data_IF_515443948047
#
_entry.id   IF_515443948047
#
_cell.length_a   1.000
_cell.length_b   1.000
_cell.length_c   1.000
_cell.angle_alpha   90.00
_cell.angle_beta   90.00
_cell.angle_gamma   90.00
#
_symmetry.space_group_name_H-M   'P 1'
#
loop_
_entity.id
_entity.type
_entity.pdbx_description
1 polymer ?
#
# COMPACT_ATOMS: atom_id res chain seq x y z
N UNK A 1 -4.20 -3.02 -4.42
CA UNK A 1 -3.83 -3.75 -5.18
C UNK A 1 -4.15 -2.69 -6.84
N UNK A 2 -4.84 -2.07 -7.13
CA UNK A 2 -4.71 -1.15 -7.87
C UNK A 2 -4.04 -0.40 -8.21
N UNK A 3 -3.63 0.60 -7.50
CA UNK A 3 -2.80 1.44 -7.68
C UNK A 3 -1.17 0.98 -7.95
N UNK A 4 -1.24 -0.27 -7.83
CA UNK A 4 0.12 -0.62 -8.09
C UNK A 4 0.14 -0.73 -10.00
N UNK A 5 -0.88 -1.55 -10.36
CA UNK A 5 -1.34 -2.04 -11.82
C UNK A 5 -1.55 -0.59 -12.60
N UNK A 6 -2.20 0.41 -12.18
CA UNK A 6 -1.53 1.57 -12.29
C UNK A 6 -0.29 2.17 -12.80
N UNK A 7 -0.18 2.09 -11.56
CA UNK A 7 1.82 2.82 -11.96
C UNK A 7 2.25 2.01 -12.72
N UNK A 8 2.45 0.79 -12.53
CA UNK A 8 2.73 -0.39 -13.21
C UNK A 8 2.93 0.24 -15.18
N UNK A 9 1.51 0.36 -15.45
CA UNK A 9 0.92 0.62 -16.67
C UNK A 9 1.71 2.11 -16.74
N UNK A 10 1.73 2.75 -16.33
CA UNK A 10 2.18 4.31 -16.66
C UNK A 10 3.91 4.15 -17.01
N UNK A 11 4.37 3.68 -16.29
CA UNK A 11 5.89 3.76 -16.58
C UNK A 11 6.46 2.62 -17.65
N UNK A 12 5.26 1.80 -18.42
CA UNK A 12 5.91 1.02 -19.59
C UNK A 12 5.24 1.29 -20.35
N UNK A 13 3.97 1.53 -20.86
CA UNK A 13 3.00 1.96 -22.19
C UNK A 13 2.69 3.38 -21.68
N UNK A 14 3.53 4.72 -21.80
CA UNK A 14 3.14 5.91 -21.92
C UNK A 14 2.44 6.29 -23.04
N UNK A 15 2.68 5.90 -23.79
CA UNK A 15 2.37 6.26 -25.50
C UNK A 15 1.05 6.00 -26.23
N UNK A 16 1.05 4.34 -25.66
CA UNK A 16 -0.25 3.42 -25.98
C UNK A 16 -1.52 3.48 -25.06
N UNK A 17 -0.93 3.73 -23.80
CA UNK A 17 -2.15 3.62 -22.37
C UNK A 17 -2.98 4.91 -22.83
N UNK A 18 -2.14 5.96 -23.03
CA UNK A 18 -3.13 7.64 -22.84
C UNK A 18 -4.21 7.21 -24.05
N UNK A 19 -4.53 6.68 -24.98
CA UNK A 19 -5.68 6.56 -25.66
C UNK A 19 -6.38 5.52 -25.19
N UNK A 20 -6.03 4.45 -24.43
CA UNK A 20 -7.48 3.28 -24.06
C UNK A 20 -6.84 3.40 -22.55
N UNK A 21 -6.99 4.41 -21.62
CA UNK A 21 -7.04 5.20 -20.30
C UNK A 21 -8.27 4.60 -19.72
N UNK A 22 -9.37 5.10 -20.38
CA UNK A 22 -10.68 4.75 -19.97
C UNK A 22 -11.20 3.41 -19.65
N UNK A 23 -11.11 2.70 -20.91
CA UNK A 23 -11.25 0.87 -20.86
C UNK A 23 -10.53 0.23 -20.29
N UNK A 24 -8.77 0.26 -20.14
CA UNK A 24 -8.51 -0.64 -18.97
C UNK A 24 -8.33 0.06 -17.55
N UNK A 25 -8.61 1.16 -17.15
CA UNK A 25 -8.42 1.72 -15.87
C UNK A 25 -9.90 1.77 -15.11
N UNK A 26 -10.79 2.76 -15.62
CA UNK A 26 -12.32 2.84 -15.84
C UNK A 26 -13.24 1.56 -15.22
N UNK A 27 -13.14 0.43 -16.27
CA UNK A 27 -13.73 -0.58 -16.44
C UNK A 27 -14.00 -1.39 -14.56
N UNK A 28 -12.29 -2.26 -14.84
CA UNK A 28 -12.09 -2.95 -13.74
C UNK A 28 -12.41 -2.56 -12.62
N UNK A 29 -12.07 -1.19 -12.20
CA UNK A 29 -12.74 0.07 -10.84
C UNK A 29 -14.07 -0.24 -10.43
N UNK A 30 -15.02 0.60 -11.49
CA UNK A 30 -16.10 0.32 -11.84
C UNK A 30 -16.70 -0.90 -11.41
N UNK A 31 -16.48 -2.04 -12.00
CA UNK A 31 -16.64 -3.24 -11.96
C UNK A 31 -16.45 -3.82 -10.89
N UNK A 32 -15.66 -3.78 -10.05
CA UNK A 32 -15.02 -4.29 -8.69
C UNK A 32 -15.91 -3.15 -7.79
N UNK A 33 -16.10 -2.30 -7.69
CA UNK A 33 -17.31 -1.55 -7.10
C UNK A 33 -18.46 -1.45 -6.64
N UNK A 34 -18.62 -2.15 -7.77
CA UNK A 34 -20.24 -2.26 -8.18
C UNK A 34 -20.98 -4.05 -7.83
N UNK A 35 -19.62 -4.47 -8.08
CA UNK A 35 -19.49 -5.84 -7.82
C UNK A 35 -19.94 -6.65 -6.19
N UNK A 36 -18.88 -6.05 -5.61
CA UNK A 36 -18.83 -6.04 -4.33
C UNK A 36 -20.20 -5.71 -3.51
N UNK A 37 -20.55 -4.85 -3.27
CA UNK A 37 -22.12 -4.08 -2.61
C UNK A 37 -22.95 -5.47 -3.38
N UNK A 38 -23.01 -5.29 -4.42
CA UNK A 38 -24.23 -6.17 -4.96
C UNK A 38 -23.90 -8.02 -4.43
N UNK A 39 -23.29 -8.06 -4.41
CA UNK A 39 -23.56 -9.49 -3.88
C UNK A 39 -23.58 -9.52 -2.64
N UNK A 40 -22.60 -8.76 -1.50
CA UNK A 40 -23.25 -8.95 -0.30
C UNK A 40 -24.61 -8.29 -0.19
N UNK A 41 -25.18 -7.23 -0.89
CA UNK A 41 -26.95 -6.96 -0.68
C UNK A 41 -27.25 -8.34 -1.44
N UNK A 42 -27.04 -8.95 -1.93
CA UNK A 42 -27.65 -10.25 -2.58
C UNK A 42 -27.29 -11.59 -1.25
N UNK A 43 -26.14 -11.53 -0.78
CA UNK A 43 -26.45 -12.52 0.58
C UNK A 43 -27.33 -12.41 1.71
N UNK A 44 -27.31 -10.99 2.21
CA UNK A 44 -27.89 -10.34 3.56
C UNK A 44 -29.62 -10.87 3.14
N UNK A 45 -30.23 -10.21 1.57
CA UNK A 45 -31.89 -10.83 1.55
C UNK A 45 -31.86 -12.12 1.40
N UNK A 46 -30.96 -12.90 0.88
CA UNK A 46 -31.27 -14.07 0.59
C UNK A 46 -31.02 -15.11 2.09
N UNK A 47 -30.34 -15.08 3.11
CA UNK A 47 -30.13 -15.67 4.20
C UNK A 47 -30.48 -14.92 5.41
N UNK A 48 -31.77 -14.47 5.82
CA UNK A 48 -31.96 -13.84 6.47
C UNK A 48 -31.86 -14.30 8.07
N UNK A 49 -31.57 -13.79 8.95
CA UNK A 49 -30.68 -14.13 10.49
C UNK A 49 -31.53 -14.18 11.57
N UNK A 50 -32.87 -14.73 11.34
CA UNK A 50 -34.38 -14.62 12.04
C UNK A 50 -34.09 -16.49 12.92
N UNK A 51 -34.25 -17.00 12.24
CA UNK A 51 -34.47 -18.86 12.96
C UNK A 51 -33.14 -19.51 13.17
N UNK A 52 -32.05 -19.09 12.90
CA UNK A 52 -30.60 -20.00 13.63
C UNK A 52 -29.61 -19.39 14.57
N UNK A 53 -29.61 -18.59 14.78
CA UNK A 53 -28.37 -17.34 15.14
C UNK A 53 -28.67 -16.50 16.53
N UNK A 54 -28.92 -16.54 17.62
CA UNK A 54 -28.63 -15.17 18.83
C UNK A 54 -27.59 -14.66 18.65
N UNK A 55 -27.67 -13.00 18.62
CA UNK A 55 -26.74 -12.43 18.58
C UNK A 55 -26.29 -12.04 19.54
N UNK A 56 -25.11 -12.33 19.91
CA UNK A 56 -24.56 -12.30 21.69
C UNK A 56 -24.19 -10.69 21.58
N UNK A 57 -24.72 -10.10 22.49
CA UNK A 57 -24.25 -8.70 22.53
C UNK A 57 -22.90 -8.66 23.17
N UNK A 58 -22.99 -9.56 23.98
CA UNK A 58 -21.41 -9.72 24.99
C UNK A 58 -20.13 -9.54 24.22
N UNK A 59 -20.31 -10.30 23.11
CA UNK A 59 -18.73 -10.17 22.51
C UNK A 59 -18.42 -8.90 21.25
N UNK A 60 -17.38 -8.72 21.72
CA UNK A 60 -16.44 -7.51 21.18
C UNK A 60 -17.27 -7.12 19.70
N UNK A 61 -17.11 -8.34 18.89
CA UNK A 61 -17.87 -8.22 17.64
C UNK A 61 -19.28 -8.66 18.05
N UNK A 62 -20.22 -8.09 17.30
CA UNK A 62 -21.68 -8.41 17.62
C UNK A 62 -22.30 -9.74 16.76
N UNK A 63 -21.22 -11.08 16.89
CA UNK A 63 -21.28 -12.29 15.49
C UNK A 63 -20.75 -11.70 14.40
N UNK A 64 -20.77 -12.68 13.63
CA UNK A 64 -20.33 -12.58 11.79
C UNK A 64 -21.96 -12.54 11.18
N UNK A 65 -21.85 -11.72 10.31
CA UNK A 65 -22.99 -11.88 9.21
C UNK A 65 -24.02 -13.70 8.99
N UNK A 66 -24.91 -13.47 9.09
CA UNK A 66 -25.30 -14.94 8.52
C UNK A 66 -24.95 -15.85 7.87
N UNK A 67 -24.93 -14.97 6.39
CA UNK A 67 -24.19 -16.08 5.45
C UNK A 67 -22.69 -16.70 5.89
N UNK A 68 -21.90 -16.12 6.64
CA UNK A 68 -21.10 -16.53 6.68
C UNK A 68 -20.58 -18.15 7.37
N UNK A 69 -21.49 -18.43 8.30
CA UNK A 69 -21.95 -20.18 8.62
C UNK A 69 -22.92 -20.40 7.84
N UNK A 70 -22.66 -20.34 6.32
CA UNK A 70 -23.25 -21.42 5.35
C UNK A 70 -22.05 -21.42 4.61
N UNK A 71 -21.99 -22.97 4.26
CA UNK A 71 -20.33 -23.05 3.47
C UNK A 71 -20.61 -22.82 2.24
N UNK A 72 -21.19 -22.99 1.16
CA UNK A 72 -21.60 -22.52 -0.05
C UNK A 72 -20.93 -21.05 -0.21
N UNK A 73 -21.66 -20.39 0.51
CA UNK A 73 -21.18 -19.10 0.81
C UNK A 73 -19.96 -18.59 1.13
N UNK A 74 -19.68 -19.24 2.34
CA UNK A 74 -18.27 -19.10 2.85
C UNK A 74 -17.20 -19.29 2.24
N UNK A 75 -17.43 -20.64 1.26
CA UNK A 75 -16.35 -20.92 0.48
C UNK A 75 -16.07 -20.29 -0.58
N UNK A 76 -17.53 -19.91 -1.56
CA UNK A 76 -17.61 -18.70 -2.85
C UNK A 76 -16.59 -17.41 -2.02
N UNK A 77 -17.07 -16.67 -0.51
CA UNK A 77 -16.35 -15.52 -0.91
C UNK A 77 -14.83 -15.59 -0.45
N UNK A 78 -14.42 -16.63 0.24
CA UNK A 78 -13.12 -16.86 0.66
C UNK A 78 -12.05 -17.74 -0.38
N UNK A 79 -12.99 -18.68 -1.83
CA UNK A 79 -12.02 -18.46 -3.58
C UNK A 79 -12.39 -17.28 -4.29
N UNK A 80 -13.75 -16.59 -4.30
CA UNK A 80 -13.52 -15.50 -5.63
C UNK A 80 -13.05 -13.98 -4.95
N UNK A 81 -13.23 -13.45 -3.76
CA UNK A 81 -13.08 -12.65 -2.86
C UNK A 81 -11.77 -12.63 -3.07
N UNK A 82 -11.21 -13.58 -2.20
CA UNK A 82 -9.81 -13.56 -1.71
C UNK A 82 -8.79 -14.81 -1.99
N UNK A 83 -9.09 -15.50 -2.66
CA UNK A 83 -8.31 -16.21 -3.18
C UNK A 83 -7.67 -15.91 -4.57
N UNK A 84 -8.54 -15.70 -5.14
CA UNK A 84 -8.41 -15.55 -6.85
C UNK A 84 -7.60 -14.02 -6.91
N UNK A 85 -8.00 -13.42 -6.29
CA UNK A 85 -7.31 -11.55 -5.74
C UNK A 85 -5.92 -11.96 -5.72
N UNK A 86 -6.01 -12.42 -4.35
CA UNK A 86 -4.53 -12.99 -4.10
C UNK A 86 -3.70 -13.84 -4.81
N UNK A 87 -4.01 -14.81 -5.60
CA UNK A 87 -3.13 -15.00 -6.89
C UNK A 87 -2.77 -14.19 -7.57
N UNK A 88 -3.70 -13.90 -8.08
CA UNK A 88 -3.33 -13.09 -9.64
C UNK A 88 -2.60 -12.04 -8.91
N UNK A 89 -2.57 -11.20 -7.58
CA UNK A 89 -1.88 -10.64 -7.40
C UNK A 89 -0.11 -10.99 -7.28
N UNK A 90 -0.24 -12.47 -6.42
CA UNK A 90 1.35 -12.79 -6.52
C UNK A 90 1.78 -13.31 -8.13
N UNK A 91 0.70 -13.77 -8.86
CA UNK A 91 1.60 -13.83 -10.38
C UNK A 91 1.74 -12.80 -10.94
N UNK A 92 0.88 -11.35 -11.22
CA UNK A 92 1.31 -10.31 -11.38
C UNK A 92 2.59 -9.21 -10.61
N UNK A 93 2.84 -9.78 -9.53
CA UNK A 93 4.22 -9.63 -8.78
C UNK A 93 5.39 -10.40 -9.02
N UNK A 94 5.51 -11.82 -9.57
CA UNK A 94 6.53 -12.42 -10.14
C UNK A 94 6.64 -11.66 -11.43
N UNK A 95 5.57 -11.46 -12.24
CA UNK A 95 5.61 -11.56 -13.31
C UNK A 95 5.99 -9.93 -13.65
N UNK A 96 6.12 -8.76 -12.88
CA UNK A 96 6.87 -7.70 -12.63
C UNK A 96 8.29 -7.92 -12.49
N UNK A 97 8.74 -8.88 -11.82
CA UNK A 97 10.27 -8.84 -11.10
C UNK A 97 10.48 -9.45 -11.89
N UNK A 98 10.32 -10.41 -12.87
CA UNK A 98 10.53 -11.08 -13.75
C UNK A 98 11.56 -10.19 -15.10
N UNK A 99 10.07 -9.48 -15.59
CA UNK A 99 10.34 -8.49 -16.35
C UNK A 99 11.51 -7.41 -16.04
N UNK A 100 11.26 -6.75 -14.88
CA UNK A 100 12.58 -5.75 -14.30
C UNK A 100 13.97 -6.25 -14.37
N UNK A 101 14.10 -7.94 -14.12
CA UNK A 101 15.21 -8.77 -14.37
C UNK A 101 15.75 -8.31 -15.75
N UNK A 102 15.04 -8.98 -16.84
CA UNK A 102 14.98 -9.29 -18.01
C UNK A 102 15.22 -7.73 -18.44
N UNK A 103 14.36 -6.71 -18.36
CA UNK A 103 15.19 -5.37 -18.72
C UNK A 103 16.02 -4.51 -18.21
N UNK A 104 16.75 -5.02 -16.93
CA UNK A 104 18.44 -4.62 -16.46
C UNK A 104 18.91 -5.19 -17.54
N UNK A 105 19.02 -6.52 -17.72
CA UNK A 105 19.87 -7.54 -18.34
C UNK A 105 19.87 -6.65 -19.82
N UNK A 106 18.65 -6.27 -20.41
CA UNK A 106 18.94 -5.41 -21.58
C UNK A 106 19.34 -4.07 -22.07
N UNK A 107 18.82 -3.81 -21.06
CA UNK A 107 19.88 -2.12 -20.81
C UNK A 107 20.85 -2.25 -20.53
N UNK A 108 22.05 -3.49 -19.78
CA UNK A 108 22.95 -3.12 -19.33
C UNK A 108 23.97 -3.92 -20.68
N UNK A 109 22.91 -3.86 -21.40
CA UNK A 109 23.91 -4.36 -23.07
C UNK A 109 23.69 -2.97 -23.96
N UNK A 110 22.64 -2.08 -23.65
CA UNK A 110 22.51 -0.41 -24.17
C UNK A 110 22.63 0.17 -23.17
N UNK A 111 23.61 1.58 -23.37
CA UNK A 111 24.41 1.64 -22.52
C UNK A 111 23.65 3.29 -22.23
N UNK A 112 22.94 3.65 -22.67
CA UNK A 112 22.33 4.95 -22.78
C UNK A 112 20.63 5.56 -22.14
N UNK A 113 20.53 4.53 -20.80
CA UNK A 113 19.94 4.67 -19.85
C UNK A 113 19.91 5.59 -18.83
N UNK A 114 19.61 6.83 -18.41
CA UNK A 114 19.64 6.99 -17.11
C UNK A 114 19.50 6.30 -15.91
N UNK A 115 21.13 6.11 -15.50
CA UNK A 115 20.89 5.12 -14.09
C UNK A 115 19.95 5.97 -12.96
N UNK A 116 19.59 7.38 -13.18
CA UNK A 116 19.09 7.81 -11.80
C UNK A 116 17.18 6.88 -11.70
N UNK A 117 16.65 7.13 -12.78
CA UNK A 117 15.57 6.99 -13.16
C UNK A 117 15.35 5.43 -12.96
N UNK A 118 15.80 4.17 -13.37
CA UNK A 118 16.48 2.87 -13.00
C UNK A 118 16.17 2.86 -11.41
N UNK A 119 16.64 4.14 -10.40
CA UNK A 119 17.19 3.63 -9.19
C UNK A 119 16.13 4.15 -8.28
N UNK A 120 14.66 4.96 -8.73
CA UNK A 120 13.51 5.35 -8.47
C UNK A 120 12.88 4.27 -8.89
N UNK A 121 12.68 3.76 -10.00
CA UNK A 121 11.48 2.54 -10.56
C UNK A 121 11.82 1.04 -9.58
N UNK A 122 12.98 0.88 -8.97
CA UNK A 122 13.30 -0.26 -8.33
C UNK A 122 12.94 0.00 -6.98
N UNK A 123 12.88 1.15 -6.49
CA UNK A 123 12.44 0.81 -4.99
C UNK A 123 11.10 1.18 -4.75
N UNK A 124 9.95 1.88 -6.07
CA UNK A 124 8.82 1.52 -6.30
C UNK A 124 8.44 0.14 -6.40
N UNK A 125 9.24 -0.43 -7.11
CA UNK A 125 8.70 -2.15 -7.06
C UNK A 125 9.28 -2.64 -5.71
N UNK A 126 9.66 -2.47 -5.05
CA UNK A 126 10.01 -3.24 -3.93
C UNK A 126 9.59 -2.50 -2.91
N UNK A 127 9.12 -1.43 -2.58
CA UNK A 127 7.58 -1.37 -2.08
C UNK A 127 6.49 -1.64 -1.98
N UNK A 128 5.50 -2.02 -3.39
CA UNK A 128 4.86 -2.30 -3.49
C UNK A 128 4.98 -4.04 -3.86
N UNK A 129 6.14 -4.58 -3.54
CA UNK A 129 5.76 -6.01 -3.44
C UNK A 129 6.18 -6.71 -2.33
N UNK A 130 6.63 -5.57 -1.07
CA UNK A 130 7.01 -5.55 0.23
C UNK A 130 5.51 -5.49 0.59
N UNK A 131 4.77 -4.43 0.57
CA UNK A 131 3.08 -4.29 0.80
C UNK A 131 1.96 -6.00 0.31
N UNK A 132 2.38 -6.20 -0.95
CA UNK A 132 1.90 -7.50 -1.40
C UNK A 132 2.08 -8.42 -0.83
N UNK A 133 3.20 -9.00 -0.05
CA UNK A 133 3.86 -10.22 0.68
C UNK A 133 3.19 -9.75 1.86
N UNK A 134 3.62 -8.47 2.42
CA UNK A 134 2.76 -8.46 3.65
C UNK A 134 0.91 -8.80 3.65
N UNK A 135 0.31 -8.52 3.00
CA UNK A 135 -0.97 -8.48 2.54
C UNK A 135 -1.17 -10.17 2.23
N UNK A 136 -0.03 -10.94 1.76
CA UNK A 136 -0.31 -12.48 1.49
C UNK A 136 0.04 -13.27 2.79
N UNK A 137 0.82 -12.63 3.20
CA UNK A 137 1.63 -13.27 4.70
C UNK A 137 0.40 -13.44 5.70
N UNK A 138 -0.72 -11.84 5.88
CA UNK A 138 -1.03 -11.70 6.51
C UNK A 138 -2.80 -12.79 6.44
N UNK A 139 -3.14 -12.17 4.87
CA UNK A 139 -4.24 -13.95 4.31
C UNK A 139 -4.10 -15.30 4.40
N UNK A 140 -2.50 -15.42 4.33
CA UNK A 140 -2.51 -17.01 4.65
C UNK A 140 -2.89 -17.80 5.28
N UNK A 141 -3.03 -17.39 6.68
CA UNK A 141 -3.34 -18.09 7.63
C UNK A 141 -4.44 -18.38 7.52
N UNK A 142 -5.56 -17.23 7.22
CA UNK A 142 -6.70 -17.81 7.16
C UNK A 142 -7.28 -18.47 6.61
N UNK A 143 -6.95 -18.38 5.51
CA UNK A 143 -7.40 -19.32 3.99
C UNK A 143 -6.84 -20.80 4.31
N UNK A 144 -5.68 -20.79 5.23
CA UNK A 144 -5.33 -22.29 5.63
C UNK A 144 -6.31 -22.63 6.07
N UNK A 145 -6.83 -22.02 7.25
CA UNK A 145 -7.56 -22.39 8.46
C UNK A 145 -8.68 -23.05 8.04
N UNK A 146 -9.81 -22.01 7.46
CA UNK A 146 -11.08 -22.01 6.54
C UNK A 146 -10.93 -23.80 5.88
N UNK A 147 -9.38 -23.56 4.80
CA UNK A 147 -9.60 -25.44 4.06
C UNK A 147 -9.22 -26.53 5.27
N UNK A 148 -8.82 -26.59 6.21
CA UNK A 148 -8.72 -27.15 7.38
C UNK A 148 -10.07 -27.08 8.21
N UNK A 149 -10.91 -26.11 7.85
CA UNK A 149 -12.13 -26.31 8.69
C UNK A 149 -13.03 -27.00 7.87
N UNK A 150 -12.60 -26.92 6.53
CA UNK A 150 -13.72 -26.83 6.00
C UNK A 150 -13.63 -28.97 5.04
N UNK A 151 -12.53 -29.31 5.37
CA UNK A 151 -12.20 -30.89 4.78
C UNK A 151 -12.04 -31.40 5.72
N UNK A 152 -11.69 -31.25 7.09
CA UNK A 152 -10.99 -31.98 8.34
C UNK A 152 -11.82 -31.50 9.35
N UNK A 153 -11.90 -30.69 9.92
CA UNK A 153 -12.27 -30.61 11.43
C UNK A 153 -12.63 -29.11 11.61
N UNK A 154 -14.11 -28.98 11.71
CA UNK A 154 -14.83 -27.59 11.55
C UNK A 154 -14.61 -26.69 12.87
N UNK A 155 -13.70 -27.44 13.94
CA UNK A 155 -13.67 -26.87 15.68
C UNK A 155 -11.83 -26.41 15.18
N UNK A 156 -11.21 -26.56 14.37
CA UNK A 156 -9.96 -26.31 14.52
C UNK A 156 -9.16 -24.81 13.69
N UNK A 157 -9.06 -24.69 15.22
CA UNK A 157 -7.99 -23.03 14.70
C UNK A 157 -8.94 -21.62 15.49
N UNK A 158 -10.53 -22.01 15.97
CA UNK A 158 -11.20 -21.21 16.13
C UNK A 158 -11.03 -19.90 17.38
N UNK A 159 -10.63 -20.80 18.27
CA UNK A 159 -9.75 -19.50 18.58
C UNK A 159 -8.64 -18.98 18.74
N UNK A 160 -8.34 -19.36 17.76
CA UNK A 160 -7.13 -18.37 16.77
C UNK A 160 -7.48 -17.57 15.58
N UNK A 161 -8.73 -17.83 15.10
CA UNK A 161 -9.15 -17.17 14.16
C UNK A 161 -10.13 -15.94 14.51
N UNK A 162 -10.71 -16.03 16.09
CA UNK A 162 -11.02 -14.84 16.82
C UNK A 162 -10.34 -13.83 17.53
N UNK A 163 -8.99 -14.73 18.30
CA UNK A 163 -7.95 -13.25 18.39
C UNK A 163 -6.71 -12.83 17.74
N UNK A 164 -6.50 -13.80 17.20
CA UNK A 164 -5.43 -13.14 16.22
C UNK A 164 -5.88 -12.91 14.93
N UNK A 165 -6.33 -13.96 13.92
CA UNK A 165 -6.63 -13.88 12.27
C UNK A 165 -7.59 -12.75 12.17
N UNK A 166 -8.96 -12.74 13.09
CA UNK A 166 -9.90 -11.20 12.27
C UNK A 166 -9.11 -9.97 12.85
N UNK A 167 -7.78 -9.55 13.01
CA UNK A 167 -6.95 -8.21 13.81
C UNK A 167 -6.08 -8.44 12.47
N UNK A 168 -5.37 -9.49 12.23
CA UNK A 168 -4.16 -8.80 11.07
C UNK A 168 -4.50 -8.64 9.92
N UNK A 169 -5.70 -8.54 9.12
CA UNK A 169 -5.54 -8.09 7.79
C UNK A 169 -5.85 -6.06 8.04
N UNK A 170 -6.56 -6.13 9.80
CA UNK A 170 -6.61 -4.45 10.39
C UNK A 170 -5.26 -4.21 10.44
N UNK A 171 -4.21 -4.73 10.50
CA UNK A 171 -2.88 -4.31 10.96
C UNK A 171 -1.92 -4.48 9.83
N UNK A 172 -2.13 -5.38 8.67
CA UNK A 172 -1.57 -4.71 7.03
C UNK A 172 -2.65 -3.68 6.90
N UNK A 173 -3.19 -3.14 6.57
CA UNK A 173 -4.31 -1.44 6.30
C UNK A 173 -3.61 -0.18 6.83
N UNK A 174 -3.17 -0.84 8.61
CA UNK A 174 -2.42 0.25 8.81
C UNK A 174 -1.26 0.55 8.71
N UNK A 175 -0.44 -0.57 8.60
CA UNK A 175 0.98 -0.54 7.77
C UNK A 175 0.94 -0.18 6.49
N UNK A 176 0.19 -0.13 5.90
CA UNK A 176 -0.20 0.66 4.43
C UNK A 176 0.41 1.97 4.48
N UNK A 177 -0.17 2.73 4.88
CA UNK A 177 0.56 4.10 4.74
C UNK A 177 1.84 4.51 4.99
N UNK A 178 2.78 3.53 6.07
CA UNK A 178 4.12 3.85 6.83
C UNK A 178 4.69 3.11 5.67
N UNK A 179 4.69 2.00 5.27
CA UNK A 179 5.18 1.51 4.13
C UNK A 179 5.35 2.18 2.89
N UNK A 180 4.03 3.01 2.19
CA UNK A 180 3.93 3.87 1.30
C UNK A 180 4.75 5.18 1.59
N UNK A 181 4.54 5.69 2.91
CA UNK A 181 5.84 6.70 2.85
C UNK A 181 7.31 6.38 3.19
N UNK A 182 7.62 5.46 3.41
CA UNK A 182 8.93 4.51 3.16
C UNK A 182 10.15 4.94 1.91
N UNK A 183 8.96 4.54 0.86
CA UNK A 183 9.30 4.69 -0.79
C UNK A 183 9.19 6.24 -1.08
N UNK A 184 8.47 7.01 -0.39
CA UNK A 184 8.23 8.35 -1.10
C UNK A 184 9.64 9.15 -0.60
N UNK A 185 10.63 9.16 -1.45
CA UNK A 185 11.90 10.08 -1.19
C UNK A 185 11.62 11.71 -1.18
N UNK A 186 10.93 11.99 -2.06
CA UNK A 186 10.50 13.63 -2.41
C UNK A 186 9.85 13.99 -1.19
N UNK A 187 9.33 13.12 -0.61
CA UNK A 187 8.74 13.73 0.58
C UNK A 187 10.09 13.78 1.97
N UNK A 188 10.92 12.76 2.05
CA UNK A 188 12.19 12.66 2.88
C UNK A 188 13.47 14.34 2.23
N UNK A 189 12.94 14.27 1.17
CA UNK A 189 13.68 15.61 0.80
C UNK A 189 12.83 16.60 1.17
N UNK A 190 11.93 16.76 0.92
CA UNK A 190 11.46 18.39 1.52
C UNK A 190 11.24 18.22 2.96
N UNK A 191 11.30 17.45 3.64
CA UNK A 191 11.17 17.16 5.42
C UNK A 191 12.76 17.56 5.59
N UNK A 192 13.92 17.23 4.91
CA UNK A 192 15.16 17.97 5.39
C UNK A 192 15.17 18.99 5.07
N UNK A 193 14.85 19.45 4.09
CA UNK A 193 15.11 20.86 3.37
C UNK A 193 14.14 21.56 4.54
N UNK A 194 13.21 21.58 5.40
CA UNK A 194 12.51 22.28 6.08
C UNK A 194 13.47 22.07 7.44
N UNK A 195 13.91 21.61 7.62
CA UNK A 195 14.94 20.57 9.30
C UNK A 195 16.27 22.14 9.13
N UNK A 196 16.49 22.48 7.68
CA UNK A 196 17.74 22.78 7.73
C UNK A 196 17.58 24.83 7.59
N UNK A 197 16.46 25.23 6.87
CA UNK A 197 15.66 26.30 7.55
C UNK A 197 15.21 26.32 8.81
N UNK A 198 15.21 25.82 9.67
CA UNK A 198 14.33 25.98 11.05
C UNK A 198 15.65 26.55 12.37
N UNK A 199 16.98 26.28 11.73
CA UNK A 199 18.14 26.87 12.87
C UNK A 199 18.19 28.44 12.52
N UNK A 200 17.33 29.09 13.69
CA UNK A 200 16.90 30.62 13.57
C UNK A 200 18.46 31.13 13.79
N UNK A 201 18.68 32.10 12.79
CA UNK A 201 20.42 32.77 13.14
C UNK A 201 19.98 33.83 13.82
N UNK A 202 20.14 33.32 14.84
CA UNK A 202 19.98 34.42 16.37
C UNK A 202 21.39 34.72 16.67
N UNK A 203 22.29 34.79 15.70
CA UNK A 203 23.45 35.07 16.57
C UNK A 203 24.75 36.13 15.57
N UNK A 204 24.14 36.64 14.31
CA UNK A 204 24.74 37.58 13.59
C UNK A 204 24.09 38.79 13.03
N UNK A 205 23.48 39.63 14.32
CA UNK A 205 23.64 40.86 14.33
C UNK A 205 24.07 41.73 15.32
N UNK A 206 25.11 41.36 16.30
CA UNK A 206 26.36 41.98 16.68
C UNK A 206 27.33 42.19 16.19
N UNK A 207 27.60 41.29 15.50
CA UNK A 207 29.20 41.43 14.85
C UNK A 207 29.73 42.31 13.40
N UNK A 208 28.57 42.75 12.86
CA UNK A 208 28.35 43.33 11.93
C UNK A 208 28.38 44.84 12.47
N UNK A 209 27.58 45.52 12.97
CA UNK A 209 27.80 46.54 14.03
C UNK A 209 29.13 47.51 14.45
N UNK A 210 29.91 46.71 14.91
CA UNK A 210 30.97 46.52 15.33
C UNK A 210 32.23 46.73 14.28
N UNK A 211 31.81 46.18 13.07
CA UNK A 211 32.68 46.22 12.39
C UNK A 211 32.77 47.54 11.34
N UNK A 212 31.47 47.85 11.13
CA UNK A 212 30.97 49.69 10.38
C UNK A 212 31.25 50.40 11.42
N UNK A 213 31.44 50.31 12.92
CA UNK A 213 31.95 51.58 13.73
C UNK A 213 33.44 51.94 13.50
N UNK A 214 34.24 50.94 13.49
CA UNK A 214 35.99 51.02 13.15
C UNK A 214 35.86 51.26 12.05
N UNK A 215 35.80 51.52 10.81
CA UNK A 215 36.09 52.32 9.58
C UNK A 215 35.30 53.24 9.83
N UNK A 216 33.76 53.85 10.26
CA UNK A 216 34.10 55.35 10.41
C UNK A 216 34.65 56.00 11.19
N UNK A 217 35.88 55.15 12.42
CA UNK A 217 36.41 55.96 13.31
C UNK A 217 38.15 56.19 12.76
N UNK A 218 38.43 55.44 11.41
CA UNK A 218 39.48 55.92 10.70
C UNK A 218 39.48 56.57 9.42
N UNK A 219 37.89 57.01 9.08
CA UNK A 219 38.03 58.34 8.58
C UNK A 219 38.17 60.18 8.68
N UNK A 220 38.42 59.97 10.39
CA UNK A 220 38.13 61.27 10.96
C UNK A 220 39.87 61.72 11.29
N UNK A 221 40.68 60.98 10.78
CA UNK A 221 42.05 61.20 11.14
C UNK A 221 42.71 62.40 9.54
N UNK A 222 43.06 63.49 10.28
CA UNK A 222 43.33 64.69 10.02
C UNK A 222 44.67 64.44 9.22
N UNK A 223 44.48 64.27 7.15
CA UNK A 223 46.14 64.02 7.10
C UNK A 223 47.00 65.42 6.74
N UNK A 224 47.74 65.51 7.74
CA UNK A 224 48.93 66.41 7.26
C UNK A 224 50.20 66.00 6.52
#
# INVERSE_FOLDING_TARGET
MYASIERYSLVFHKGRFIKRKILCHYIPLTIACLYIPTLYVYFIVRFPCTEYHQYNLTQFACGGACYAYAFIETTYDTIANTMIPSFLLLIFNLLMIMRVILLKRKISATSSLPSNTWKKNRRMILQLLTISLTCLIAWMPWVVIIFVQDFYNSSFGQNFIIVVLYYLPYFTSFLSPFLALIGLKEIRQKLKVKRSTATPNSTSTTAETAKNQKILALNQLPRF
#
